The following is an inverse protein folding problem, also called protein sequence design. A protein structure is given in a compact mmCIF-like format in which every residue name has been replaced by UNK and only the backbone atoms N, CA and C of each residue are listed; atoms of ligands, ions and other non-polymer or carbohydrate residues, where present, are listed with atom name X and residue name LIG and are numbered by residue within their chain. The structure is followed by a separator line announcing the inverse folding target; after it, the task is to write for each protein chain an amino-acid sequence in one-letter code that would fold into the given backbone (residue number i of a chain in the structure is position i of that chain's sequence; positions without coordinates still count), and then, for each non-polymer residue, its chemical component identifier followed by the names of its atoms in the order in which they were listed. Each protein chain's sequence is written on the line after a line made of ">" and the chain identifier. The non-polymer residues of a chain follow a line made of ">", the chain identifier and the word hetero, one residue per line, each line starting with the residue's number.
data_IF_333712883600
#
_entry.id   IF_333712883600
#
_cell.length_a   1.000
_cell.length_b   1.000
_cell.length_c   1.000
_cell.angle_alpha   90.00
_cell.angle_beta   90.00
_cell.angle_gamma   90.00
#
_symmetry.space_group_name_H-M   'P 1'
#
loop_
_entity.id
_entity.type
_entity.pdbx_description
1 polymer ?
#
# COMPACT_ATOMS: atom_id res chain seq x y z
N UNK A 1 -10.82 -9.15 9.41
CA UNK A 1 -10.48 -8.16 9.79
C UNK A 1 -10.75 -7.54 10.91
N UNK A 2 -11.87 -7.10 10.51
CA UNK A 2 -13.18 -6.62 11.47
C UNK A 2 -12.87 -7.55 13.20
N UNK A 3 -13.24 -8.63 13.09
CA UNK A 3 -13.02 -9.81 14.05
C UNK A 3 -11.67 -9.19 14.87
N UNK A 4 -10.89 -9.32 14.66
CA UNK A 4 -9.59 -9.08 14.53
C UNK A 4 -9.34 -8.11 15.45
N UNK A 5 -9.89 -7.27 15.18
CA UNK A 5 -9.79 -5.19 15.78
C UNK A 5 -10.24 -5.97 17.32
N UNK A 6 -11.81 -6.31 16.96
CA UNK A 6 -12.56 -6.20 17.64
C UNK A 6 -12.17 -7.80 19.15
N UNK A 7 -11.65 -8.67 18.79
CA UNK A 7 -10.75 -9.64 19.87
C UNK A 7 -9.81 -8.65 20.44
N UNK A 8 -8.77 -8.06 19.73
CA UNK A 8 -7.61 -7.16 20.50
C UNK A 8 -8.19 -5.75 21.21
N UNK A 9 -9.78 -5.51 21.65
CA UNK A 9 -10.32 -4.30 22.07
C UNK A 9 -9.51 -2.94 21.47
N UNK A 10 -9.04 -3.11 20.15
CA UNK A 10 -8.20 -1.89 19.84
C UNK A 10 -9.40 -0.54 19.21
N UNK A 11 -9.04 0.81 19.68
CA UNK A 11 -9.70 1.59 19.48
C UNK A 11 -9.46 2.18 17.63
N UNK A 12 -10.11 1.47 17.19
CA UNK A 12 -9.59 1.57 15.46
C UNK A 12 -10.66 1.41 14.50
N UNK A 13 -11.09 2.39 13.79
CA UNK A 13 -12.08 2.18 12.92
C UNK A 13 -12.08 1.17 11.57
N UNK A 14 -12.08 0.26 11.35
CA UNK A 14 -12.55 -0.08 10.05
C UNK A 14 -12.90 0.41 8.49
N UNK A 15 -12.66 1.00 8.08
CA UNK A 15 -13.63 1.78 6.58
C UNK A 15 -13.60 0.47 5.44
N UNK A 16 -14.02 -0.17 5.03
CA UNK A 16 -14.15 -0.90 3.66
C UNK A 16 -14.63 -0.23 2.81
N UNK A 17 -13.63 0.26 1.30
CA UNK A 17 -14.34 0.93 0.60
C UNK A 17 -14.00 0.65 -0.60
N UNK A 18 -14.88 -0.07 -1.53
CA UNK A 18 -15.47 -0.08 -2.53
C UNK A 18 -15.34 0.78 -3.74
N UNK A 19 -14.41 0.21 -4.32
CA UNK A 19 -13.54 1.45 -5.50
C UNK A 19 -14.22 0.51 -6.88
N UNK A 20 -15.43 1.31 -7.01
CA UNK A 20 -15.73 1.01 -8.55
C UNK A 20 -14.77 1.37 -9.75
N UNK A 21 -14.39 0.15 -10.56
CA UNK A 21 -13.72 1.03 -11.90
C UNK A 21 -12.20 0.75 -11.32
N UNK A 22 -11.00 -0.15 -11.51
CA UNK A 22 -9.83 -0.36 -11.68
C UNK A 22 -9.10 0.57 -11.98
N UNK A 23 -9.52 2.18 -12.48
CA UNK A 23 -8.64 3.15 -13.53
C UNK A 23 -7.60 3.43 -11.77
N UNK A 24 -6.28 3.50 -12.09
CA UNK A 24 -5.52 3.90 -10.70
C UNK A 24 -5.54 5.40 -11.02
N UNK A 25 -6.20 6.20 -12.03
CA UNK A 25 -6.62 7.28 -12.66
C UNK A 25 -7.70 7.92 -12.29
N UNK A 26 -8.60 7.50 -11.75
CA UNK A 26 -9.97 7.24 -11.53
C UNK A 26 -10.62 9.00 -10.14
N UNK A 27 -10.07 10.30 -10.71
CA UNK A 27 -10.15 11.30 -10.27
C UNK A 27 -11.39 11.32 -9.21
N UNK A 28 -12.25 10.88 -9.62
CA UNK A 28 -14.00 10.83 -8.53
C UNK A 28 -13.82 9.73 -7.41
N UNK A 29 -12.77 8.92 -7.61
CA UNK A 29 -12.99 7.29 -6.88
C UNK A 29 -12.46 8.60 -5.73
N UNK A 30 -10.82 9.20 -6.16
CA UNK A 30 -10.00 9.82 -5.15
C UNK A 30 -10.47 10.95 -4.56
N UNK A 31 -11.63 11.87 -4.90
CA UNK A 31 -12.34 12.76 -4.60
C UNK A 31 -13.49 11.66 -3.53
N UNK A 32 -14.06 11.24 -3.68
CA UNK A 32 -14.76 10.00 -2.95
C UNK A 32 -14.15 9.80 -1.51
N UNK A 33 -12.74 9.64 -1.66
CA UNK A 33 -12.13 8.96 -0.34
C UNK A 33 -12.18 10.24 0.38
N UNK A 34 -11.33 10.89 -0.29
CA UNK A 34 -10.87 12.25 0.25
C UNK A 34 -12.00 13.04 1.27
N UNK A 35 -13.23 12.99 0.63
CA UNK A 35 -14.24 13.93 0.90
C UNK A 35 -15.27 13.05 1.88
N UNK A 36 -15.42 12.09 1.84
CA UNK A 36 -15.76 10.91 2.74
C UNK A 36 -15.51 10.96 3.85
N UNK A 37 -13.99 10.37 3.66
CA UNK A 37 -13.11 9.45 4.64
C UNK A 37 -12.66 9.73 5.18
N UNK A 38 -11.26 10.63 4.06
CA UNK A 38 -10.09 11.03 4.73
C UNK A 38 -10.38 12.52 5.65
N UNK A 39 -10.58 13.48 4.82
CA UNK A 39 -10.99 14.57 5.15
C UNK A 39 -12.12 14.92 6.70
N UNK A 40 -13.39 14.02 7.15
CA UNK A 40 -13.95 13.68 8.15
C UNK A 40 -13.17 13.03 9.21
N UNK A 41 -12.03 12.50 8.88
CA UNK A 41 -11.34 11.48 9.83
C UNK A 41 -10.42 12.73 10.14
N UNK A 42 -9.79 13.13 9.60
CA UNK A 42 -9.14 14.76 9.84
C UNK A 42 -9.30 15.68 10.60
N UNK A 43 -10.30 15.84 10.40
CA UNK A 43 -11.04 17.54 10.58
C UNK A 43 -11.60 16.82 12.61
N UNK A 44 -11.77 15.34 12.87
CA UNK A 44 -11.53 14.81 14.25
C UNK A 44 -10.39 14.55 14.84
N UNK A 45 -8.91 14.92 14.17
CA UNK A 45 -7.90 14.95 15.07
C UNK A 45 -7.50 12.99 14.51
N UNK A 46 -8.16 12.37 13.61
CA UNK A 46 -8.18 10.92 14.06
C UNK A 46 -7.13 10.88 12.59
N UNK A 47 -6.16 9.65 13.19
CA UNK A 47 -4.94 9.21 12.64
C UNK A 47 -5.14 8.13 11.44
N UNK A 48 -4.62 8.39 10.49
CA UNK A 48 -5.69 7.85 9.47
C UNK A 48 -4.32 6.30 8.32
N UNK A 49 -4.71 5.55 8.79
CA UNK A 49 -3.72 4.29 7.67
C UNK A 49 -3.98 4.23 6.42
N UNK A 50 -4.06 4.06 5.89
CA UNK A 50 -4.42 3.51 4.62
C UNK A 50 -3.91 2.04 3.99
N UNK A 51 -4.73 1.47 3.72
CA UNK A 51 -4.54 -0.23 3.52
C UNK A 51 -5.20 -0.96 2.41
N UNK A 52 -4.29 -1.94 2.26
CA UNK A 52 -5.01 -2.53 0.66
C UNK A 52 -4.39 -3.82 0.74
N UNK A 53 -4.96 -4.80 0.06
CA UNK A 53 -4.81 -5.75 -0.17
C UNK A 53 -4.46 -6.32 -1.97
N UNK A 54 -3.31 -6.54 -2.20
CA UNK A 54 -3.14 -7.20 -4.07
C UNK A 54 -3.14 -5.58 -4.40
N UNK A 55 -3.79 -5.75 -5.64
CA UNK A 55 -4.60 -4.13 -5.90
C UNK A 55 -5.14 -3.05 -5.43
N UNK A 56 -5.31 -3.35 -4.10
CA UNK A 56 -5.89 -2.44 -3.24
C UNK A 56 -4.53 -1.73 -2.39
N UNK A 57 -3.64 -2.37 -2.09
CA UNK A 57 -2.41 -2.29 -1.80
C UNK A 57 -1.73 -1.35 -3.04
N UNK A 58 -1.72 -1.23 -4.36
CA UNK A 58 -1.34 -0.62 -5.50
C UNK A 58 -1.98 0.43 -5.25
N UNK A 59 -3.35 0.79 -5.15
CA UNK A 59 -4.17 1.42 -5.11
C UNK A 59 -3.81 2.70 -4.39
N UNK A 60 -3.84 2.08 -3.11
CA UNK A 60 -2.98 2.54 -2.11
C UNK A 60 -1.75 3.71 -2.05
N UNK A 61 -0.81 2.76 -2.40
CA UNK A 61 0.60 4.01 -3.03
C UNK A 61 0.08 5.05 -4.16
N UNK A 62 -1.00 4.58 -4.67
CA UNK A 62 -0.71 5.54 -5.93
C UNK A 62 -2.19 6.58 -5.43
N UNK A 63 -2.26 6.51 -4.59
CA UNK A 63 -3.58 7.59 -3.73
C UNK A 63 -2.24 8.53 -3.28
N UNK A 64 -1.53 7.87 -2.30
CA UNK A 64 -0.26 8.84 -1.80
C UNK A 64 0.65 9.27 -2.46
N UNK A 65 0.91 9.01 -3.69
CA UNK A 65 1.93 8.99 -4.36
C UNK A 65 1.19 10.50 -5.42
N UNK A 66 -0.17 10.30 -5.54
CA UNK A 66 -0.97 11.53 -5.83
C UNK A 66 -1.12 12.68 -5.19
N UNK A 67 -1.32 12.36 -3.98
CA UNK A 67 -1.59 13.56 -2.45
C UNK A 67 -0.96 12.73 -1.19
N UNK A 68 -0.09 13.66 -1.11
CA UNK A 68 1.66 13.15 -0.12
C UNK A 68 0.46 14.16 0.95
N UNK A 69 0.72 13.02 2.20
CA UNK A 69 -0.03 13.87 3.83
C UNK A 69 -1.05 13.77 3.87
N UNK A 70 -1.82 13.09 2.88
CA UNK A 70 -3.29 12.42 3.56
C UNK A 70 -3.58 11.15 4.41
N UNK A 71 -2.27 10.58 4.55
CA UNK A 71 -2.24 9.38 5.58
C UNK A 71 -0.94 9.03 6.85
N UNK A 72 -1.31 9.49 7.74
CA UNK A 72 -0.17 8.65 8.57
C UNK A 72 0.32 7.84 8.62
N UNK A 73 0.33 6.97 7.74
CA UNK A 73 0.74 5.15 7.67
C UNK A 73 -0.01 4.22 6.36
N UNK A 74 0.77 3.51 6.69
CA UNK A 74 0.32 2.58 4.88
C UNK A 74 0.69 0.86 5.54
N UNK A 75 -0.64 0.10 5.38
CA UNK A 75 -0.58 -1.16 6.06
C UNK A 75 -0.68 -1.68 4.33
N UNK A 76 -0.05 -2.31 3.55
CA UNK A 76 0.25 -3.05 2.21
C UNK A 76 0.30 -4.64 2.64
N UNK A 77 -0.49 -5.33 2.03
CA UNK A 77 -0.68 -6.77 2.29
C UNK A 77 -0.39 -7.32 0.95
N UNK A 78 0.21 -8.44 0.74
CA UNK A 78 0.66 -8.47 -1.09
C UNK A 78 0.50 -7.52 -1.76
N UNK A 79 0.84 -6.47 -1.57
CA UNK A 79 0.39 -5.63 -2.77
C UNK A 79 1.02 -5.86 -4.33
N UNK A 80 0.23 -5.63 -5.15
CA UNK A 80 0.11 -5.60 -6.37
C UNK A 80 1.05 -4.69 -6.76
N UNK A 81 2.62 -5.57 -7.57
CA UNK A 81 3.36 -4.66 -7.65
C UNK A 81 3.40 -3.64 -9.09
N UNK A 82 2.43 -4.18 -9.73
CA UNK A 82 2.00 -3.49 -11.03
C UNK A 82 2.33 -4.18 -12.40
N UNK A 83 1.55 -4.10 -12.77
CA UNK A 83 1.89 -4.79 -14.63
C UNK A 83 3.32 -5.52 -15.17
N UNK A 84 2.95 -6.42 -16.06
CA UNK A 84 4.31 -7.24 -16.51
C UNK A 84 4.97 -5.97 -17.29
N UNK A 85 4.30 -5.27 -17.96
CA UNK A 85 5.17 -4.15 -18.83
C UNK A 85 5.25 -3.30 -18.29
N UNK A 86 4.85 -2.71 -16.95
CA UNK A 86 5.53 -1.17 -16.24
C UNK A 86 6.77 -1.98 -15.32
N UNK A 87 6.16 -3.09 -14.52
CA UNK A 87 7.25 -3.56 -13.59
C UNK A 87 8.66 -4.02 -14.62
N UNK A 88 8.71 -4.24 -15.87
CA UNK A 88 10.12 -4.44 -16.62
C UNK A 88 10.66 -3.12 -16.95
N UNK A 89 10.18 -2.10 -17.76
CA UNK A 89 10.41 -0.79 -18.08
C UNK A 89 11.77 -0.72 -16.45
N UNK A 90 11.19 -0.57 -15.30
CA UNK A 90 12.14 -0.09 -14.02
C UNK A 90 12.92 -1.28 -13.97
N UNK A 91 12.86 -2.87 -14.30
CA UNK A 91 13.67 -3.56 -14.18
C UNK A 91 14.77 -3.26 -15.16
N UNK A 92 14.37 -3.33 -16.46
CA UNK A 92 15.50 -3.00 -17.64
C UNK A 92 16.39 -1.81 -17.65
N UNK A 93 15.63 -1.26 -17.16
CA UNK A 93 16.62 0.17 -16.40
C UNK A 93 17.56 -0.19 -15.48
N UNK A 94 17.94 -1.46 -14.80
CA UNK A 94 18.31 -1.61 -13.45
C UNK A 94 17.48 -1.56 -12.41
N UNK A 95 16.38 -1.44 -12.18
CA UNK A 95 15.95 -1.37 -10.85
C UNK A 95 15.10 0.20 -10.59
N UNK A 96 14.93 0.35 -9.28
CA UNK A 96 14.10 1.25 -9.18
C UNK A 96 14.86 3.10 -8.82
N UNK A 97 15.99 2.72 -8.44
CA UNK A 97 16.97 3.43 -8.42
C UNK A 97 17.93 4.13 -9.34
N UNK A 98 18.02 2.84 -10.57
CA UNK A 98 18.52 3.16 -11.56
C UNK A 98 17.95 4.10 -12.85
N UNK A 99 16.39 3.65 -12.49
CA UNK A 99 15.31 4.16 -13.48
C UNK A 99 15.07 5.75 -13.23
N UNK A 100 15.45 5.79 -15.01
CA UNK A 100 14.99 7.92 -14.83
C UNK A 100 13.60 7.79 -15.44
N UNK A 101 12.97 8.14 -14.97
CA UNK A 101 11.22 8.03 -15.28
C UNK A 101 11.28 9.25 -16.67
N UNK A 102 10.84 9.28 -18.10
CA UNK A 102 10.27 9.91 -19.06
C UNK A 102 9.28 10.25 -18.52
N UNK A 103 9.09 11.60 -19.51
CA UNK A 103 7.37 12.21 -19.16
C UNK A 103 6.39 11.42 -20.01
N UNK A 104 6.71 10.69 -20.60
CA UNK A 104 5.76 9.67 -21.39
C UNK A 104 5.49 8.63 -20.42
N UNK A 105 6.56 7.66 -19.26
CA UNK A 105 6.60 6.87 -18.37
C UNK A 105 5.39 7.45 -17.14
N UNK A 106 5.78 9.10 -17.08
CA UNK A 106 4.66 9.29 -16.00
C UNK A 106 3.35 9.47 -16.80
N UNK A 107 2.86 9.38 -17.70
CA UNK A 107 1.44 8.64 -17.89
C UNK A 107 0.93 7.45 -17.40
N UNK A 108 1.69 6.42 -17.42
CA UNK A 108 1.46 5.42 -16.75
C UNK A 108 1.40 5.54 -15.46
N UNK A 109 -0.06 5.45 -14.57
CA UNK A 109 -0.20 5.30 -13.29
C UNK A 109 0.74 4.59 -12.48
N UNK A 110 0.75 3.12 -13.37
CA UNK A 110 1.87 2.19 -12.37
C UNK A 110 3.60 2.65 -12.46
N UNK A 111 3.73 3.55 -13.14
CA UNK A 111 4.81 4.17 -13.42
C UNK A 111 5.44 5.29 -12.24
N UNK A 112 3.87 6.15 -12.12
CA UNK A 112 3.94 6.82 -11.09
C UNK A 112 4.22 6.51 -9.56
N UNK A 113 3.47 5.13 -9.50
CA UNK A 113 3.98 4.35 -7.87
C UNK A 113 5.53 4.03 -7.96
N UNK A 114 5.99 3.74 -9.13
CA UNK A 114 7.26 2.83 -8.75
C UNK A 114 8.20 4.41 -9.00
N UNK A 115 7.98 5.43 -9.23
CA UNK A 115 8.55 6.82 -8.85
C UNK A 115 8.47 7.13 -7.64
N UNK A 116 7.42 7.40 -7.40
CA UNK A 116 7.22 7.75 -5.88
C UNK A 116 8.15 6.78 -4.81
N UNK A 117 7.83 5.27 -5.32
CA UNK A 117 9.15 4.42 -4.69
C UNK A 117 10.18 4.77 -4.48
N UNK A 118 11.11 5.17 -5.49
CA UNK A 118 12.27 6.11 -5.59
C UNK A 118 12.44 6.27 -3.91
N UNK A 119 11.55 7.48 -3.77
CA UNK A 119 11.68 8.36 -2.63
C UNK A 119 10.65 8.37 -2.17
N UNK A 120 10.01 7.10 -1.18
CA UNK A 120 9.08 7.38 -0.07
C UNK A 120 9.14 8.32 0.89
N UNK A 121 7.80 9.17 1.64
CA UNK A 121 7.99 10.05 2.19
C UNK A 121 9.28 10.00 3.30
N UNK A 122 9.49 10.60 3.93
CA UNK A 122 10.77 10.22 5.07
C UNK A 122 9.64 10.15 6.28
N UNK A 123 9.97 9.21 6.97
CA UNK A 123 9.37 9.24 8.74
C UNK A 123 7.74 8.61 8.52
N UNK A 124 7.23 8.58 7.36
CA UNK A 124 5.65 7.60 7.01
C UNK A 124 5.91 6.00 7.48
N UNK A 125 5.12 5.89 8.53
CA UNK A 125 5.30 4.26 9.00
C UNK A 125 4.84 3.10 7.94
N UNK A 126 5.43 2.55 7.58
CA UNK A 126 4.80 1.26 6.68
C UNK A 126 4.76 -0.09 7.29
N UNK A 127 3.96 -0.62 7.15
CA UNK A 127 4.10 -2.33 7.09
C UNK A 127 3.54 -3.05 5.87
N UNK A 128 4.64 -3.50 5.33
CA UNK A 128 4.52 -4.10 4.32
C UNK A 128 4.51 -5.93 4.16
N UNK A 129 3.74 -6.61 3.78
CA UNK A 129 4.30 -8.48 3.83
C UNK A 129 3.69 -8.66 2.54
N UNK A 130 4.00 -10.04 2.55
CA UNK A 130 3.68 -11.34 1.69
C UNK A 130 4.02 -12.90 2.27
N UNK A 131 3.10 -13.31 1.91
CA UNK A 131 3.50 -15.30 1.35
C UNK A 131 4.71 -15.58 1.02
N UNK A 132 5.19 -16.58 1.90
CA UNK A 132 6.40 -16.99 1.08
C UNK A 132 6.13 -18.08 -0.05
N UNK A 133 5.03 -18.43 -0.41
CA UNK A 133 4.45 -19.03 -1.62
C UNK A 133 3.45 -17.88 -2.43
N UNK A 134 3.59 -16.84 -2.23
CA UNK A 134 2.90 -15.60 -2.88
C UNK A 134 3.52 -15.91 -4.45
N UNK A 135 3.18 -15.88 -5.80
CA UNK A 135 2.99 -16.22 -6.89
C UNK A 135 4.29 -14.75 -7.20
N UNK A 136 3.67 -13.45 -6.50
CA UNK A 136 4.34 -12.35 -6.84
C UNK A 136 5.34 -11.94 -6.22
N UNK A 137 5.71 -12.96 -4.94
CA UNK A 137 6.93 -12.65 -4.15
C UNK A 137 7.84 -11.85 -4.10
N UNK A 138 8.54 -12.41 -5.68
CA UNK A 138 9.84 -11.68 -5.61
C UNK A 138 9.67 -10.32 -6.37
N UNK A 139 8.04 -10.05 -6.87
CA UNK A 139 8.22 -8.68 -6.77
C UNK A 139 7.68 -7.58 -6.10
N UNK A 140 6.93 -8.61 -5.10
CA UNK A 140 6.39 -7.70 -3.54
C UNK A 140 7.61 -7.47 -2.88
N UNK A 141 8.57 -7.95 -3.06
CA UNK A 141 9.61 -7.95 -2.49
C UNK A 141 10.90 -6.43 -2.55
N UNK A 142 10.66 -6.78 -4.28
CA UNK A 142 10.87 -5.01 -4.94
C UNK A 142 10.41 -3.85 -4.40
N UNK A 143 9.44 -4.28 -4.50
CA UNK A 143 8.19 -2.49 -3.76
C UNK A 143 9.34 -2.55 -1.69
N UNK A 144 9.11 -3.85 -1.33
CA UNK A 144 9.56 -3.92 0.20
C UNK A 144 10.59 -3.49 0.44
N UNK A 145 11.58 -3.86 -0.31
CA UNK A 145 13.20 -3.30 -0.49
C UNK A 145 13.29 -1.47 -0.41
N UNK A 146 12.08 -0.81 -0.84
CA UNK A 146 12.23 0.48 -0.98
C UNK A 146 11.84 1.48 0.30
N UNK A 147 10.98 0.36 1.57
CA UNK A 147 10.95 0.62 2.65
C UNK A 147 12.33 -0.01 4.03
N UNK A 148 11.82 0.56 4.90
CA UNK A 148 12.80 0.49 5.83
C UNK A 148 13.39 -1.63 6.35
N UNK A 149 13.82 -2.10 6.14
CA UNK A 149 13.63 -3.52 7.00
C UNK A 149 12.79 -3.83 8.07
N UNK A 150 12.68 -2.87 8.93
CA UNK A 150 11.91 -3.42 10.07
C UNK A 150 9.68 -3.05 9.69
N UNK A 151 10.37 -2.65 8.48
CA UNK A 151 8.84 -2.80 8.04
C UNK A 151 8.22 -4.00 7.18
N UNK A 152 9.36 -5.03 6.92
CA UNK A 152 9.32 -5.88 6.05
C UNK A 152 8.80 -6.93 6.46
N UNK A 153 7.56 -7.80 6.31
CA UNK A 153 7.18 -9.08 7.25
C UNK A 153 6.79 -10.39 5.70
N UNK A 154 6.99 -11.39 6.26
CA UNK A 154 7.23 -12.56 5.61
C UNK A 154 6.28 -13.48 6.25
N UNK A 155 5.28 -14.41 5.59
CA UNK A 155 4.47 -15.64 6.46
C UNK A 155 4.49 -16.24 5.62
N UNK A 156 4.03 -17.96 6.24
CA UNK A 156 3.73 -18.82 4.99
C UNK A 156 2.51 -18.66 4.55
N UNK A 157 2.30 -19.14 3.19
CA UNK A 157 0.87 -18.90 2.65
C UNK A 157 1.54 -18.53 1.28
N UNK A 158 0.31 -18.53 0.21
CA UNK A 158 0.26 -17.78 -0.70
C UNK A 158 -0.45 -16.71 -1.46
N UNK A 159 -0.84 -16.07 -2.00
CA UNK A 159 -1.21 -14.80 -2.35
C UNK A 159 -3.13 -15.05 -1.85
N UNK A 160 -3.21 -15.50 -1.27
CA UNK A 160 -4.62 -15.39 -0.52
C UNK A 160 -4.95 -15.11 1.04
N UNK A 161 -5.98 -15.67 1.93
CA UNK A 161 -6.09 -15.56 2.85
C UNK A 161 -5.27 -16.24 3.90
N UNK A 162 -4.62 -17.22 3.41
CA UNK A 162 -3.07 -18.08 3.86
C UNK A 162 -2.76 -17.12 4.81
N UNK A 163 -2.01 -16.39 3.44
CA UNK A 163 -1.18 -15.28 4.58
C UNK A 163 -1.73 -13.57 4.56
N UNK A 164 -3.13 -13.04 3.35
CA UNK A 164 -3.33 -11.37 4.07
C UNK A 164 -4.13 -11.44 5.61
N UNK A 165 -4.64 -13.05 6.40
CA UNK A 165 -5.06 -12.33 7.48
C UNK A 165 -3.62 -12.49 8.88
N UNK A 166 -2.68 -13.70 8.57
CA UNK A 166 -1.66 -13.79 9.52
C UNK A 166 -1.00 -12.20 9.41
N UNK A 167 -0.74 -11.45 8.18
CA UNK A 167 -0.05 -10.14 7.85
C UNK A 167 -0.82 -8.86 8.96
N UNK A 168 -2.00 -9.25 8.54
CA UNK A 168 -2.76 -8.39 9.65
C UNK A 168 -2.87 -8.11 10.42
N UNK A 169 -3.07 -9.35 11.12
CA UNK A 169 -2.78 -9.66 13.05
C UNK A 169 -1.44 -8.92 13.15
N UNK A 170 -0.40 -9.68 12.43
CA UNK A 170 0.70 -9.11 12.68
C UNK A 170 1.01 -7.08 12.77
N UNK A 171 0.11 -6.70 11.39
CA UNK A 171 0.11 -5.59 11.93
C UNK A 171 -0.50 -4.76 12.93
N UNK A 172 -1.80 -5.63 13.55
CA UNK A 172 -2.41 -5.07 14.84
C UNK A 172 -1.79 -5.29 15.63
N UNK A 173 -0.77 -6.44 15.38
CA UNK A 173 -0.14 -6.47 16.84
C UNK A 173 1.31 -5.93 17.30
N UNK A 174 1.87 -4.81 16.42
CA UNK A 174 3.24 -4.21 15.85
C UNK A 174 3.33 -2.81 16.35
N UNK A 175 1.76 -2.34 16.98
CA UNK A 175 1.92 -1.07 18.19
C UNK A 175 1.67 -0.10 17.40
N UNK A 176 1.57 0.15 16.08
CA UNK A 176 1.65 0.91 14.84
C UNK A 176 -0.26 1.92 15.63
N UNK A 177 -0.91 1.17 16.16
CA UNK A 177 -2.23 1.72 16.21
C UNK A 177 -1.86 2.46 18.01
N UNK A 178 -0.96 2.56 18.72
CA UNK A 178 -1.20 2.44 19.70
C UNK A 178 -0.29 3.80 20.26
N UNK A 179 0.38 4.03 18.72
CA UNK A 179 1.66 5.35 19.31
C UNK A 179 1.02 6.67 18.86
#
# INVERSE_FOLDING_TARGET
>A
FAHAIAHRGLPLDLIAVDIDGLGLDAAHTWDALQSRVLSPARERGTRVWLGGISLGGLIAMAHLAARPGVADGLCLLAPYPGSRPSVNVVERAGGADAWQASEADLQDPELRVWRWLQRPPPGLPVFIGHGTEDRFAARIQRVAERFPPASRHTVAGAHDWSAWLPLWERFLDAGHIHA
#
